data_IF_945956692402
#
_entry.id   IF_945956692402
#
_cell.length_a   1.000
_cell.length_b   1.000
_cell.length_c   1.000
_cell.angle_alpha   90.00
_cell.angle_beta   90.00
_cell.angle_gamma   90.00
#
_symmetry.space_group_name_H-M   'P 1'
#
loop_
_entity.id
_entity.type
_entity.pdbx_description
1 polymer ?
#
# COMPACT_ATOMS: atom_id res chain seq x y z
N UNK A 1 28.82 3.89 -11.33
CA UNK A 1 27.98 2.65 -10.28
C UNK A 1 27.63 3.73 -9.34
N UNK A 2 27.77 4.89 -8.48
CA UNK A 2 27.37 5.72 -7.70
C UNK A 2 26.15 6.73 -8.24
N UNK A 3 26.22 7.05 -9.52
CA UNK A 3 25.20 8.08 -10.59
C UNK A 3 23.83 7.20 -11.00
N UNK A 4 24.73 5.98 -11.55
CA UNK A 4 23.39 4.99 -11.58
C UNK A 4 22.82 5.12 -10.24
N UNK A 5 23.05 4.52 -9.05
CA UNK A 5 22.44 3.86 -8.35
C UNK A 5 21.24 5.91 -7.72
N UNK A 6 22.43 6.59 -7.33
CA UNK A 6 21.30 8.15 -7.75
C UNK A 6 20.51 8.58 -8.61
N UNK A 7 20.62 8.13 -10.05
CA UNK A 7 19.24 8.25 -10.96
C UNK A 7 18.33 7.30 -10.86
N UNK A 8 18.59 6.45 -10.16
CA UNK A 8 17.38 5.26 -9.82
C UNK A 8 16.72 5.49 -8.72
N UNK A 9 17.46 5.90 -7.72
CA UNK A 9 16.98 6.38 -6.22
C UNK A 9 16.09 7.38 -6.20
N UNK A 10 16.43 8.55 -6.80
CA UNK A 10 15.86 10.08 -6.74
C UNK A 10 15.05 10.25 -7.95
N UNK A 11 14.89 8.99 -8.85
CA UNK A 11 13.12 9.35 -9.57
C UNK A 11 12.52 8.76 -9.07
N UNK A 12 11.42 9.71 -8.50
CA UNK A 12 10.18 9.48 -7.86
C UNK A 12 9.26 7.76 -8.78
N UNK A 13 9.16 7.72 -9.89
CA UNK A 13 8.50 7.36 -10.72
C UNK A 13 8.85 5.95 -10.71
N UNK A 14 10.44 5.60 -10.26
CA UNK A 14 10.84 4.42 -10.61
C UNK A 14 11.20 3.36 -9.63
N UNK A 15 10.83 2.19 -9.87
CA UNK A 15 10.61 0.91 -8.62
C UNK A 15 11.52 1.18 -7.33
N UNK A 16 13.24 1.24 -7.86
CA UNK A 16 13.57 1.91 -7.13
C UNK A 16 14.10 2.84 -5.90
N UNK A 17 13.26 3.25 -6.50
CA UNK A 17 13.20 5.08 -5.85
C UNK A 17 12.77 5.01 -4.34
N UNK A 18 13.21 6.14 -3.70
CA UNK A 18 13.19 6.43 -2.49
C UNK A 18 12.51 5.23 -1.39
N UNK A 19 12.98 3.63 -1.57
CA UNK A 19 12.66 2.40 -1.16
C UNK A 19 14.26 1.89 -0.36
N UNK A 20 14.20 0.55 0.10
CA UNK A 20 15.44 -0.13 0.95
C UNK A 20 16.29 -0.38 0.35
N UNK A 21 17.23 -1.29 0.68
CA UNK A 21 18.35 -2.09 -0.07
C UNK A 21 17.89 -2.62 -1.06
N UNK A 22 16.85 -3.80 -0.98
CA UNK A 22 17.03 -4.72 -1.72
C UNK A 22 15.80 -4.42 -3.04
N UNK A 23 14.76 -3.61 -3.31
CA UNK A 23 14.19 -2.79 -4.29
C UNK A 23 15.66 -2.37 -5.17
N UNK A 24 16.18 -0.91 -4.90
CA UNK A 24 17.65 -0.62 -5.29
C UNK A 24 18.20 -1.32 -5.83
N UNK A 25 19.09 -2.46 -4.91
CA UNK A 25 19.58 -3.39 -5.76
C UNK A 25 19.26 -4.36 -6.44
N UNK A 26 18.03 -4.52 -7.03
CA UNK A 26 17.51 -5.13 -8.04
C UNK A 26 17.05 -4.43 -9.67
N UNK A 27 16.40 -2.92 -9.19
CA UNK A 27 16.48 -2.12 -9.78
C UNK A 27 17.69 -1.31 -10.51
N UNK A 28 18.84 -1.57 -9.99
CA UNK A 28 20.31 -1.27 -10.29
C UNK A 28 21.03 -2.48 -10.92
N UNK A 29 20.53 -3.60 -10.40
CA UNK A 29 21.52 -4.72 -11.10
C UNK A 29 22.90 -4.93 -10.14
N UNK A 30 23.26 -4.66 -9.23
CA UNK A 30 23.58 -4.75 -7.77
C UNK A 30 23.60 -5.45 -6.79
N UNK A 31 24.91 -5.71 -5.79
CA UNK A 31 24.16 -6.89 -4.79
C UNK A 31 23.99 -5.81 -3.82
N UNK A 32 23.54 -6.41 -3.09
CA UNK A 32 22.79 -5.76 -1.78
C UNK A 32 24.15 -5.20 -0.79
N UNK A 33 24.94 -5.39 -0.90
CA UNK A 33 26.28 -5.07 -0.29
C UNK A 33 26.74 -3.66 -0.85
N UNK A 34 26.73 -3.51 -2.07
CA UNK A 34 26.67 -2.56 -2.77
C UNK A 34 25.69 -1.08 -2.83
N UNK A 35 24.28 -1.58 -2.69
CA UNK A 35 23.43 -0.84 -2.76
C UNK A 35 23.21 -0.28 -0.93
N UNK A 36 23.24 -1.35 -0.27
CA UNK A 36 23.55 -0.78 1.08
C UNK A 36 24.97 0.53 1.72
N UNK A 37 25.85 -0.03 1.09
CA UNK A 37 27.28 0.65 1.37
C UNK A 37 26.56 2.50 0.76
N UNK A 38 25.88 2.40 -0.44
CA UNK A 38 25.18 3.61 -0.72
C UNK A 38 24.67 4.36 -0.26
N UNK A 39 23.44 3.64 -0.07
CA UNK A 39 22.40 4.37 0.91
C UNK A 39 22.80 4.78 2.41
N UNK A 40 23.41 3.95 2.77
CA UNK A 40 23.77 4.55 4.01
C UNK A 40 24.89 6.00 4.27
N UNK A 41 25.28 6.45 3.06
CA UNK A 41 26.06 7.44 2.68
C UNK A 41 24.93 8.59 2.34
N UNK A 42 23.57 8.38 2.08
CA UNK A 42 22.50 9.27 1.65
C UNK A 42 21.72 9.91 2.69
N UNK A 43 21.90 11.02 2.94
CA UNK A 43 21.60 11.17 4.28
C UNK A 43 19.49 11.46 4.22
N UNK A 44 18.90 11.44 3.27
CA UNK A 44 17.71 11.24 2.99
C UNK A 44 17.27 9.91 3.55
N UNK A 45 18.01 8.79 3.16
CA UNK A 45 18.16 7.33 3.88
C UNK A 45 17.89 7.42 5.03
N UNK A 46 19.07 7.60 5.69
CA UNK A 46 19.53 7.84 7.15
C UNK A 46 18.08 8.09 8.00
N UNK A 47 18.05 9.70 7.13
CA UNK A 47 17.11 10.55 8.17
C UNK A 47 15.71 9.92 8.52
N UNK A 48 15.32 9.24 7.42
CA UNK A 48 13.68 8.63 7.71
C UNK A 48 13.76 6.80 7.92
N UNK A 49 14.88 6.55 8.43
CA UNK A 49 14.91 5.44 8.56
C UNK A 49 14.30 4.46 9.57
N UNK A 50 13.11 4.00 9.62
CA UNK A 50 12.64 3.84 10.91
C UNK A 50 13.58 2.29 11.80
N UNK A 51 13.58 2.00 12.87
CA UNK A 51 13.85 0.86 13.67
C UNK A 51 12.91 -0.29 13.25
N UNK A 52 13.45 -1.40 13.05
CA UNK A 52 12.90 -2.36 12.86
C UNK A 52 12.10 -3.11 14.33
N UNK A 53 10.99 -3.14 14.81
CA UNK A 53 10.16 -3.69 15.27
C UNK A 53 9.40 -5.31 15.12
N UNK A 54 9.95 -6.41 15.62
CA UNK A 54 9.54 -7.53 15.54
C UNK A 54 8.38 -7.96 16.49
N UNK A 55 7.37 -8.21 16.16
CA UNK A 55 6.16 -8.91 17.10
C UNK A 55 5.38 -9.72 16.01
N UNK A 56 4.81 -11.12 16.82
CA UNK A 56 4.10 -12.13 16.08
C UNK A 56 2.59 -11.17 15.99
N UNK A 57 2.03 -11.24 14.85
CA UNK A 57 0.58 -10.47 14.59
C UNK A 57 -0.41 -12.13 13.97
N UNK A 58 -1.26 -11.51 13.95
CA UNK A 58 -2.05 -12.80 13.12
C UNK A 58 -2.45 -12.33 11.78
N UNK A 59 -2.44 -13.77 10.75
CA UNK A 59 -2.25 -13.02 9.34
C UNK A 59 -3.98 -13.25 8.85
N UNK A 60 -4.25 -12.21 7.93
CA UNK A 60 -5.36 -11.59 7.81
C UNK A 60 -4.97 -12.95 6.27
N UNK A 61 -6.48 -13.92 6.30
CA UNK A 61 -6.16 -15.19 5.19
C UNK A 61 -7.72 -14.50 3.95
N UNK A 62 -7.26 -14.29 3.02
CA UNK A 62 -7.70 -13.74 1.72
C UNK A 62 -7.63 -15.19 0.30
N UNK A 63 -8.20 -15.23 -0.19
CA UNK A 63 -8.63 -17.11 -1.43
C UNK A 63 -8.25 -15.64 -3.02
N UNK A 64 -8.76 -14.95 -2.86
CA UNK A 64 -8.75 -14.14 -4.11
C UNK A 64 -8.39 -12.16 -4.24
N UNK A 65 -7.82 -12.27 -5.50
CA UNK A 65 -7.83 -10.59 -5.65
C UNK A 65 -8.89 -10.01 -5.82
N UNK A 66 -9.49 -8.83 -5.29
CA UNK A 66 -10.84 -8.24 -4.79
C UNK A 66 -11.49 -8.48 -3.93
N UNK A 67 -11.02 -9.76 -3.06
CA UNK A 67 -12.02 -10.37 -1.91
C UNK A 67 -11.90 -9.61 -0.96
N UNK A 68 -10.89 -8.62 -0.51
CA UNK A 68 -10.67 -7.89 0.84
C UNK A 68 -9.45 -6.80 0.13
N UNK A 69 -10.39 -5.41 0.48
CA UNK A 69 -9.74 -4.28 0.32
C UNK A 69 -9.49 -3.92 1.73
N UNK A 70 -8.18 -3.50 2.49
CA UNK A 70 -8.27 -2.64 3.53
C UNK A 70 -8.28 -0.57 3.29
N UNK A 71 -8.81 -0.05 4.08
CA UNK A 71 -9.01 0.98 3.85
C UNK A 71 -8.79 2.20 4.98
N UNK A 72 -7.99 3.53 4.83
CA UNK A 72 -7.21 4.10 5.87
C UNK A 72 -7.17 5.62 5.30
N UNK A 73 -7.15 6.71 6.59
CA UNK A 73 -6.83 7.67 6.02
C UNK A 73 -5.64 8.21 6.76
N UNK A 74 -4.58 8.71 5.90
CA UNK A 74 -3.25 9.02 6.38
C UNK A 74 -3.48 10.41 6.71
N UNK A 75 -3.09 10.98 7.95
CA UNK A 75 -3.04 12.28 8.29
C UNK A 75 -1.97 13.09 8.02
N UNK A 76 -2.30 14.26 7.26
CA UNK A 76 -1.31 15.10 6.84
C UNK A 76 -1.46 16.46 7.55
N UNK A 77 -2.14 17.11 8.41
CA UNK A 77 -2.38 18.29 8.38
C UNK A 77 -1.37 19.58 8.26
N UNK A 78 0.12 19.08 8.93
CA UNK A 78 1.16 20.12 9.03
C UNK A 78 1.60 20.39 7.61
N UNK A 79 1.26 19.61 6.33
CA UNK A 79 1.89 19.80 5.32
C UNK A 79 0.49 20.33 4.08
N UNK A 80 -0.63 20.46 4.90
CA UNK A 80 -1.94 21.15 3.78
C UNK A 80 -1.15 22.34 2.99
N UNK A 81 -0.98 23.25 3.66
CA UNK A 81 -0.69 24.32 3.11
C UNK A 81 -0.06 24.58 1.62
N UNK A 82 0.72 23.66 1.35
CA UNK A 82 1.80 23.16 0.64
C UNK A 82 0.99 22.18 -0.44
N UNK A 83 -0.07 21.67 -0.19
CA UNK A 83 -0.79 20.60 -1.18
C UNK A 83 -1.98 20.96 -1.28
N UNK A 84 -2.36 22.37 -1.62
CA UNK A 84 -3.81 22.53 -1.98
C UNK A 84 -5.11 22.53 -0.99
N UNK A 85 -4.44 22.46 0.24
CA UNK A 85 -5.50 22.54 1.50
C UNK A 85 -5.72 21.24 1.82
N UNK A 86 -5.19 20.01 1.08
CA UNK A 86 -5.10 18.76 1.10
C UNK A 86 -4.60 17.86 2.69
N UNK A 87 -5.12 17.85 3.41
CA UNK A 87 -4.95 17.13 5.12
C UNK A 87 -5.03 15.62 5.21
N UNK A 88 -5.29 15.12 4.11
CA UNK A 88 -5.94 13.58 4.36
C UNK A 88 -5.35 12.76 2.74
N UNK A 89 -4.47 11.63 2.93
CA UNK A 89 -4.42 10.90 1.89
C UNK A 89 -5.77 9.70 2.19
N UNK A 90 -6.70 9.00 1.20
CA UNK A 90 -7.38 7.84 1.24
C UNK A 90 -6.80 7.07 0.91
N UNK A 91 -6.02 5.85 1.66
CA UNK A 91 -5.55 4.55 1.26
C UNK A 91 -6.27 3.73 1.00
N UNK A 92 -5.87 2.49 0.32
CA UNK A 92 -6.57 1.65 -0.19
C UNK A 92 -5.91 0.70 -0.31
N UNK A 93 -5.51 -0.94 0.13
CA UNK A 93 -4.91 -2.06 -0.42
C UNK A 93 -5.67 -3.27 -0.54
N UNK A 94 -5.40 -4.07 -1.63
CA UNK A 94 -5.98 -5.33 -1.86
C UNK A 94 -5.18 -5.97 -1.04
N UNK A 95 -5.94 -7.13 -0.46
CA UNK A 95 -5.47 -8.06 1.07
C UNK A 95 -4.08 -9.35 0.12
N UNK A 96 -4.62 -9.63 -1.11
CA UNK A 96 -3.89 -10.89 -1.74
C UNK A 96 -2.79 -10.44 -2.33
N UNK A 97 -3.32 -9.26 -3.57
CA UNK A 97 -1.87 -8.56 -4.78
C UNK A 97 -1.49 -7.59 -4.19
N UNK A 98 -1.68 -7.24 -2.83
CA UNK A 98 -0.45 -6.00 -2.26
C UNK A 98 -1.14 -4.75 -2.87
N UNK A 99 -1.80 -4.72 -4.29
CA UNK A 99 -2.20 -3.39 -5.26
C UNK A 99 -2.43 -2.14 -4.24
N UNK A 100 -2.23 -1.44 -4.47
CA UNK A 100 -2.80 -0.41 -3.65
C UNK A 100 -2.98 1.04 -4.67
N UNK A 101 -4.29 1.95 -4.02
CA UNK A 101 -4.65 3.12 -4.57
C UNK A 101 -3.91 4.38 -3.21
N UNK A 102 -4.00 5.84 -3.66
CA UNK A 102 -3.81 6.42 -2.92
C UNK A 102 -5.06 7.73 -3.36
N UNK A 103 -5.95 8.60 -2.93
CA UNK A 103 -6.35 9.38 -3.32
C UNK A 103 -6.79 10.75 -1.96
N UNK A 104 -5.92 12.35 -2.32
CA UNK A 104 -5.68 13.15 -1.72
C UNK A 104 -7.18 13.67 -1.25
N UNK A 105 -7.29 14.02 0.07
CA UNK A 105 -8.67 14.48 0.60
C UNK A 105 -8.24 16.18 0.97
N UNK A 106 -9.36 17.04 0.84
CA UNK A 106 -9.14 18.00 2.08
C UNK A 106 -9.70 17.88 3.24
N UNK A 107 -10.70 17.25 3.18
CA UNK A 107 -11.50 17.24 4.77
C UNK A 107 -11.77 15.75 4.56
N UNK A 108 -12.55 15.13 5.77
CA UNK A 108 -12.62 13.56 6.20
C UNK A 108 -14.16 13.13 6.16
N UNK A 109 -15.31 14.50 6.14
CA UNK A 109 -16.50 13.80 5.88
C UNK A 109 -16.71 12.90 5.15
N UNK A 110 -18.08 12.31 5.22
CA UNK A 110 -19.06 11.07 4.56
C UNK A 110 -18.80 11.68 3.45
N UNK A 111 -19.05 12.23 2.62
CA UNK A 111 -19.12 13.02 1.18
C UNK A 111 -17.64 13.19 0.26
N UNK A 112 -16.62 13.65 1.13
CA UNK A 112 -15.51 13.44 0.57
C UNK A 112 -14.97 12.54 0.54
N UNK A 113 -14.73 11.62 1.35
CA UNK A 113 -14.59 9.56 2.12
C UNK A 113 -15.19 8.89 0.56
N UNK A 114 -16.71 9.44 0.38
CA UNK A 114 -17.32 8.51 -0.57
C UNK A 114 -17.36 9.19 -1.90
N UNK A 115 -16.70 10.22 -2.40
CA UNK A 115 -16.44 10.41 -3.37
C UNK A 115 -14.68 9.87 -3.89
N UNK A 116 -14.50 10.07 -2.60
CA UNK A 116 -12.62 9.47 -2.82
C UNK A 116 -12.45 7.65 -3.13
N UNK A 117 -13.23 7.27 -2.41
CA UNK A 117 -13.72 5.80 -2.83
C UNK A 117 -14.57 5.52 -4.31
N UNK A 118 -15.56 6.04 -4.43
CA UNK A 118 -16.04 5.87 -6.20
C UNK A 118 -14.84 6.26 -7.10
N UNK A 119 -14.27 6.69 -6.65
CA UNK A 119 -12.74 7.29 -7.71
C UNK A 119 -11.60 6.29 -7.33
N UNK A 120 -11.57 5.35 -6.10
CA UNK A 120 -10.53 4.40 -6.22
C UNK A 120 -11.15 3.21 -7.24
N UNK A 121 -12.29 3.08 -6.90
CA UNK A 121 -13.04 2.11 -7.56
C UNK A 121 -13.05 2.06 -9.29
N UNK A 122 -13.42 3.27 -9.94
CA UNK A 122 -13.14 3.81 -11.14
C UNK A 122 -11.86 3.42 -11.63
N UNK A 123 -10.95 3.75 -10.82
CA UNK A 123 -9.31 3.67 -10.91
C UNK A 123 -8.81 2.18 -11.01
N UNK A 124 -9.42 1.10 -10.09
CA UNK A 124 -9.45 -0.66 -10.09
C UNK A 124 -10.18 -1.04 -10.92
N UNK A 125 -10.99 -0.34 -11.71
CA UNK A 125 -12.24 -1.10 -12.18
C UNK A 125 -12.86 -1.96 -11.91
N UNK A 126 -12.84 -2.20 -10.57
CA UNK A 126 -13.62 -3.35 -10.05
C UNK A 126 -13.74 -2.69 -8.69
N UNK A 127 -14.32 -3.62 -7.62
CA UNK A 127 -14.92 -3.57 -6.97
C UNK A 127 -14.34 -4.62 -5.41
N UNK A 128 -14.37 -4.67 -4.19
CA UNK A 128 -14.34 -5.58 -3.44
C UNK A 128 -15.48 -6.32 -3.22
N UNK A 129 -15.28 -7.69 -2.71
CA UNK A 129 -16.56 -8.10 -1.66
C UNK A 129 -16.51 -7.33 -0.95
N UNK A 130 -15.36 -7.45 0.01
CA UNK A 130 -15.44 -6.83 2.12
C UNK A 130 -14.54 -5.75 1.58
N UNK A 131 -15.17 -4.71 2.46
CA UNK A 131 -13.92 -3.82 2.79
C UNK A 131 -13.99 -3.75 4.19
N UNK A 132 -12.05 -3.76 4.84
CA UNK A 132 -12.30 -3.50 6.55
C UNK A 132 -11.71 -2.11 6.64
N UNK A 133 -12.45 -1.48 7.39
CA UNK A 133 -11.96 -0.28 7.84
C UNK A 133 -10.88 -0.39 9.46
N UNK A 134 -10.70 0.88 9.97
CA UNK A 134 -11.12 1.08 11.22
C UNK A 134 -12.63 1.41 11.68
N UNK A 135 -13.09 2.27 13.23
CA UNK A 135 -14.49 2.61 14.24
C UNK A 135 -14.19 3.73 13.63
N UNK A 136 -13.65 4.60 12.81
CA UNK A 136 -13.90 5.93 12.25
C UNK A 136 -14.90 6.40 11.91
N UNK A 137 -15.33 7.82 12.77
CA UNK A 137 -16.87 8.20 12.10
C UNK A 137 -17.10 8.34 10.58
N UNK A 138 -16.23 8.67 9.91
CA UNK A 138 -15.40 8.98 8.49
C UNK A 138 -15.86 7.54 7.74
N UNK A 139 -16.02 6.63 8.18
CA UNK A 139 -16.65 5.35 7.52
C UNK A 139 -17.71 4.75 8.28
N UNK A 140 -17.79 4.76 9.62
CA UNK A 140 -19.06 4.46 10.53
C UNK A 140 -20.47 5.47 10.25
N UNK A 141 -20.71 5.49 9.00
CA UNK A 141 -22.17 6.53 8.89
C UNK A 141 -22.91 5.96 7.78
N UNK A 142 -23.97 6.86 7.43
CA UNK A 142 -25.44 5.96 6.86
C UNK A 142 -24.77 6.44 5.76
N UNK A 143 -24.19 6.99 5.08
CA UNK A 143 -23.73 7.37 3.44
C UNK A 143 -22.49 6.59 3.04
N UNK A 144 -21.57 6.27 4.07
CA UNK A 144 -20.98 5.45 3.61
C UNK A 144 -21.12 3.88 3.48
N UNK A 145 -22.09 3.41 4.56
CA UNK A 145 -22.76 2.27 4.32
C UNK A 145 -23.94 1.91 3.17
N UNK A 146 -24.84 3.29 2.49
CA UNK A 146 -25.33 3.33 1.67
C UNK A 146 -24.56 2.94 0.05
N UNK A 147 -23.43 3.67 0.25
CA UNK A 147 -22.53 3.56 -0.82
C UNK A 147 -22.00 2.08 -1.07
N UNK A 148 -21.53 1.48 -0.03
CA UNK A 148 -21.13 0.11 0.03
C UNK A 148 -22.35 -1.01 -0.28
N UNK A 149 -23.27 -0.85 0.08
CA UNK A 149 -24.67 -1.24 -0.15
C UNK A 149 -24.95 -1.34 -1.71
N UNK A 150 -25.01 -0.58 -2.36
CA UNK A 150 -24.75 0.16 -3.82
C UNK A 150 -23.75 -0.64 -4.61
N UNK A 151 -22.62 -1.16 -4.10
CA UNK A 151 -21.91 -2.11 -4.89
C UNK A 151 -22.01 -3.36 -4.27
N UNK A 152 -22.88 -3.67 -3.51
CA UNK A 152 -22.72 -5.39 -2.72
C UNK A 152 -21.51 -5.50 -2.16
N UNK A 153 -20.80 -4.54 -1.44
CA UNK A 153 -19.77 -4.64 -0.47
C UNK A 153 -19.51 -4.89 0.60
N UNK A 154 -19.51 -6.00 1.77
CA UNK A 154 -19.18 -6.43 3.12
C UNK A 154 -18.60 -5.28 3.59
N UNK A 155 -19.29 -3.99 4.46
CA UNK A 155 -17.92 -2.99 5.03
C UNK A 155 -17.91 -4.03 6.88
N UNK A 156 -16.94 -3.83 7.05
CA UNK A 156 -16.31 -4.23 8.55
C UNK A 156 -15.40 -3.54 9.17
N UNK A 157 -15.19 -3.84 10.55
CA UNK A 157 -14.24 -3.09 11.35
C UNK A 157 -13.75 -4.37 12.30
N UNK A 158 -12.37 -4.64 12.28
CA UNK A 158 -12.37 -5.41 14.05
C UNK A 158 -11.96 -4.64 14.82
N UNK A 159 -13.19 -5.25 15.91
CA UNK A 159 -13.14 -4.91 17.65
C UNK A 159 -11.83 -5.15 18.17
N UNK A 160 -10.79 -5.96 17.71
CA UNK A 160 -9.99 -6.56 18.42
C UNK A 160 -8.95 -5.48 18.09
N UNK A 161 -8.38 -4.77 18.81
CA UNK A 161 -7.03 -3.88 18.61
C UNK A 161 -5.47 -4.99 18.32
N UNK A 162 -5.81 -6.22 18.33
CA UNK A 162 -4.82 -7.54 17.68
C UNK A 162 -4.38 -7.57 16.08
N UNK A 163 -5.93 -7.22 15.54
CA UNK A 163 -5.60 -7.77 13.98
C UNK A 163 -6.63 -6.00 13.14
N UNK A 164 -5.82 -4.96 13.77
CA UNK A 164 -5.85 -4.24 12.87
C UNK A 164 -5.45 -4.30 11.61
N UNK A 165 -6.20 -3.32 10.21
CA UNK A 165 -5.96 -3.10 9.23
C UNK A 165 -4.69 -2.81 8.72
N UNK A 166 -3.73 -4.00 9.57
CA UNK A 166 -1.90 -3.59 9.19
C UNK A 166 -1.29 -3.88 7.87
N UNK A 167 -2.07 -4.44 7.30
CA UNK A 167 -1.54 -4.20 5.64
C UNK A 167 -1.40 -3.08 5.14
N UNK A 168 -2.37 -2.09 4.83
CA UNK A 168 -3.00 0.00 4.92
C UNK A 168 -1.91 0.05 5.89
N UNK A 169 -1.82 -0.11 7.10
CA UNK A 169 -1.24 0.81 7.92
C UNK A 169 0.13 0.24 7.74
N UNK A 170 0.71 -0.65 7.24
CA UNK A 170 2.21 -0.64 6.67
C UNK A 170 2.83 0.00 5.15
N UNK A 171 1.05 -0.02 4.33
CA UNK A 171 1.76 0.70 3.56
C UNK A 171 1.37 2.36 3.57
N UNK A 172 0.70 2.90 4.17
CA UNK A 172 1.14 4.03 4.97
C UNK A 172 2.34 4.56 5.24
N UNK A 173 2.62 3.42 5.91
CA UNK A 173 4.11 4.00 6.53
C UNK A 173 5.11 4.08 5.33
N UNK A 174 5.12 2.89 4.49
CA UNK A 174 6.21 2.89 3.00
C UNK A 174 5.81 4.45 2.69
N UNK A 175 4.65 4.53 2.08
CA UNK A 175 4.30 5.67 1.64
C UNK A 175 4.76 7.11 1.97
N UNK A 176 4.45 7.17 3.32
CA UNK A 176 4.89 8.47 3.79
C UNK A 176 6.41 8.21 4.14
N UNK A 177 7.14 7.01 4.14
CA UNK A 177 8.41 7.14 4.07
C UNK A 177 9.72 7.61 3.06
N UNK A 178 8.01 7.11 1.64
CA UNK A 178 8.54 7.50 0.54
C UNK A 178 8.85 9.02 0.27
N UNK A 179 7.56 9.52 0.54
CA UNK A 179 6.95 10.90 0.68
C UNK A 179 8.26 11.85 1.20
N UNK A 180 8.46 11.77 2.51
CA UNK A 180 9.79 12.16 3.49
C UNK A 180 10.94 12.52 2.82
N UNK A 181 11.20 11.11 2.15
CA UNK A 181 12.52 11.26 1.67
C UNK A 181 12.47 12.20 0.41
N UNK A 182 11.59 11.80 -0.41
CA UNK A 182 11.05 13.22 -1.83
C UNK A 182 10.80 14.75 -1.14
N UNK A 183 10.54 14.56 0.33
CA UNK A 183 10.90 16.26 0.34
C UNK A 183 12.04 16.70 1.18
N UNK A 184 12.84 15.81 1.57
CA UNK A 184 14.25 16.44 2.06
C UNK A 184 14.65 16.12 1.02
N UNK A 185 14.94 15.36 0.03
CA UNK A 185 15.80 15.49 -1.57
C UNK A 185 15.61 16.92 -2.12
N UNK A 186 14.25 16.96 -2.66
CA UNK A 186 13.60 18.28 -3.04
C UNK A 186 13.30 19.70 -2.19
N UNK A 187 13.58 19.49 -0.74
CA UNK A 187 13.46 20.40 -0.17
C UNK A 187 11.84 21.11 -0.28
N UNK A 188 10.82 20.00 -0.25
CA UNK A 188 9.52 20.84 -0.48
C UNK A 188 8.70 20.15 0.53
N UNK A 189 7.27 20.24 1.01
CA UNK A 189 6.35 19.59 1.21
C UNK A 189 5.28 19.30 0.34
N UNK A 190 5.49 19.21 -0.69
CA UNK A 190 4.25 19.31 -1.75
C UNK A 190 4.44 18.21 -2.29
N UNK A 191 3.17 17.13 -2.26
CA UNK A 191 3.16 15.56 -2.59
C UNK A 191 2.18 14.94 -3.89
N UNK A 192 1.02 16.59 -4.33
CA UNK A 192 0.06 16.03 -5.01
C UNK A 192 0.41 15.87 -6.16
N UNK A 193 1.46 16.46 -6.68
CA UNK A 193 2.17 16.33 -8.03
C UNK A 193 2.48 15.13 -8.57
N UNK A 194 3.39 14.50 -7.60
CA UNK A 194 4.34 13.13 -7.35
C UNK A 194 3.51 11.76 -6.48
N UNK A 195 2.63 12.37 -5.81
CA UNK A 195 2.01 11.14 -5.42
C UNK A 195 1.59 9.78 -6.50
N UNK A 196 0.76 9.91 -7.67
CA UNK A 196 0.64 9.56 -8.53
C UNK A 196 2.54 8.38 -9.10
N UNK A 197 3.88 9.20 -9.24
CA UNK A 197 4.82 8.35 -9.39
C UNK A 197 5.36 7.33 -8.25
N UNK A 198 4.87 8.07 -6.86
CA UNK A 198 5.39 7.18 -5.78
C UNK A 198 4.62 6.10 -5.70
N UNK A 199 2.73 6.12 -5.88
CA UNK A 199 2.04 4.90 -5.89
C UNK A 199 2.33 3.86 -7.03
N UNK A 200 2.71 4.25 -7.90
CA UNK A 200 3.58 3.98 -9.26
C UNK A 200 4.70 2.62 -8.93
N UNK A 201 5.85 3.86 -8.37
CA UNK A 201 7.00 3.22 -7.68
C UNK A 201 6.26 2.03 -7.03
N UNK A 202 5.71 2.19 -5.51
CA UNK A 202 5.18 1.08 -4.77
C UNK A 202 4.70 -0.09 -5.23
N UNK A 203 3.57 -0.20 -6.50
CA UNK A 203 3.11 -1.02 -7.36
C UNK A 203 3.65 -1.90 -8.19
N UNK A 204 4.67 -1.52 -8.29
CA UNK A 204 6.25 -1.92 -9.38
C UNK A 204 7.18 -2.49 -8.48
N UNK A 205 7.51 -1.87 -7.34
CA UNK A 205 8.66 -2.46 -6.61
C UNK A 205 8.23 -4.38 -6.10
N UNK A 206 9.27 -5.00 -6.06
CA UNK A 206 8.93 -6.09 -5.42
C UNK A 206 8.43 -6.02 -3.81
N UNK A 207 7.63 -6.75 -3.67
CA UNK A 207 6.95 -7.29 -2.21
C UNK A 207 7.81 -8.74 -1.40
N UNK A 208 7.91 -8.65 -0.47
CA UNK A 208 8.59 -9.53 0.41
C UNK A 208 7.27 -10.89 0.27
N UNK A 209 6.15 -10.38 0.75
CA UNK A 209 5.17 -11.55 0.64
C UNK A 209 4.45 -12.09 -0.30
N UNK A 210 5.46 -11.80 -1.60
CA UNK A 210 5.11 -11.96 -3.09
C UNK A 210 5.79 -12.79 -3.67
N UNK A 211 7.17 -12.87 -2.79
CA UNK A 211 8.45 -13.95 -2.90
C UNK A 211 8.80 -12.98 -4.11
N UNK A 212 8.74 -11.57 -4.35
CA UNK A 212 9.53 -10.71 -4.82
C UNK A 212 9.09 -10.22 -6.04
N UNK A 213 7.74 -11.03 -6.22
CA UNK A 213 6.38 -10.17 -7.41
C UNK A 213 6.28 -8.84 -7.35
N UNK A 214 5.89 -7.70 -7.99
CA UNK A 214 5.39 -6.72 -8.32
C UNK A 214 3.77 -6.44 -7.67
N UNK A 215 3.52 -6.21 -7.24
CA UNK A 215 1.47 -5.57 -6.60
C UNK A 215 1.24 -6.07 -8.16
N UNK A 216 1.63 -5.15 -9.15
CA UNK A 216 1.33 -4.85 -10.81
C UNK A 216 1.11 -6.13 -10.82
N UNK A 217 2.39 -6.71 -11.40
CA UNK A 217 2.49 -8.19 -11.74
C UNK A 217 1.71 -9.04 -11.45
N UNK A 218 1.62 -9.38 -9.62
CA UNK A 218 0.33 -10.26 -9.02
C UNK A 218 -1.37 -9.66 -9.26
N UNK A 219 -1.47 -8.55 -9.31
CA UNK A 219 -2.86 -8.19 -9.95
C UNK A 219 -3.23 -8.88 -11.43
N UNK A 220 -2.48 -8.78 -12.05
CA UNK A 220 -2.68 -8.43 -13.80
C UNK A 220 -2.09 -9.65 -14.40
N UNK A 221 -1.50 -10.15 -13.39
CA UNK A 221 -0.73 -11.82 -14.79
C UNK A 221 -0.62 -13.10 -13.69
N UNK A 222 -0.52 -12.64 -11.63
CA UNK A 222 -1.11 -13.74 -11.67
C UNK A 222 -1.93 -14.84 -11.11
N UNK A 223 -2.04 -16.12 -10.68
CA UNK A 223 -3.30 -16.92 -10.59
C UNK A 223 -3.31 -16.66 -9.07
N UNK A 224 -4.91 -16.37 -8.68
CA UNK A 224 -5.22 -16.56 -7.11
C UNK A 224 -4.60 -17.23 -6.56
N UNK A 225 -4.45 -18.95 -6.79
CA UNK A 225 -3.67 -19.89 -6.01
C UNK A 225 -2.31 -19.76 -5.98
N UNK A 226 -1.62 -19.12 -7.14
CA UNK A 226 -0.17 -18.91 -6.84
C UNK A 226 0.14 -17.75 -5.72
N UNK A 227 -0.83 -16.47 -5.91
CA UNK A 227 -0.38 -15.82 -4.62
C UNK A 227 -0.68 -16.33 -3.59
N UNK A 228 -1.96 -17.28 -3.53
CA UNK A 228 -2.19 -17.53 -1.94
C UNK A 228 -1.12 -18.73 -1.73
N UNK A 229 -0.49 -19.35 -2.42
CA UNK A 229 0.84 -20.41 -1.71
C UNK A 229 1.74 -19.93 -1.49
N UNK A 230 1.65 -18.53 -1.82
CA UNK A 230 3.32 -17.67 -2.10
C UNK A 230 3.37 -16.98 -0.58
N UNK A 231 1.51 -16.51 -0.02
CA UNK A 231 1.72 -15.90 1.18
C UNK A 231 1.11 -17.03 2.57
N UNK A 232 0.56 -17.67 1.94
CA UNK A 232 -0.03 -18.82 3.25
C UNK A 232 0.83 -20.28 3.15
N UNK A 233 0.96 -21.03 1.79
CA UNK A 233 1.19 -22.48 1.74
C UNK A 233 2.24 -22.90 3.02
N UNK A 234 2.72 -22.31 3.93
CA UNK A 234 3.16 -22.35 5.24
C UNK A 234 2.23 -22.97 6.19
N UNK A 235 0.90 -22.47 6.22
CA UNK A 235 -0.25 -22.83 7.36
C UNK A 235 -0.34 -23.92 6.65
N UNK A 236 -1.04 -24.68 7.74
CA UNK A 236 -1.80 -25.85 8.39
C UNK A 236 -3.32 -25.43 7.89
N UNK A 237 -3.70 -25.89 6.81
CA UNK A 237 -5.55 -25.50 6.08
C UNK A 237 -5.80 -25.83 6.09
N UNK A 238 -6.92 -26.25 6.80
CA UNK A 238 -8.64 -26.38 5.97
C UNK A 238 -8.72 -25.39 4.66
N UNK A 239 -8.56 -25.66 3.69
CA UNK A 239 -8.20 -25.33 2.36
C UNK A 239 -9.55 -25.82 2.24
N UNK A 240 -10.94 -24.54 1.98
CA UNK A 240 -12.08 -25.04 1.50
C UNK A 240 -11.68 -25.80 -0.11
N UNK A 241 -11.73 -26.95 -0.17
CA UNK A 241 -12.32 -27.60 -1.03
C UNK A 241 -13.46 -27.01 -2.50
N UNK A 242 -12.78 -26.78 -3.44
CA UNK A 242 -13.37 -26.08 -4.64
C UNK A 242 -14.34 -27.47 -4.57
N UNK A 243 -15.23 -26.87 -5.00
CA UNK A 243 -17.18 -28.17 -5.53
C UNK A 243 -16.27 -28.59 -6.94
N UNK A 244 -15.91 -29.76 -7.02
CA UNK A 244 -15.67 -30.16 -7.94
C UNK A 244 -14.02 -31.00 -7.82
N UNK A 245 -13.49 -31.07 -7.21
CA UNK A 245 -12.05 -31.87 -6.92
C UNK A 245 -12.50 -33.22 -6.43
N UNK A 246 -12.17 -34.33 -6.97
CA UNK A 246 -12.20 -35.55 -6.21
C UNK A 246 -11.45 -35.94 -5.22
N UNK A 247 -12.23 -36.71 -4.42
CA UNK A 247 -11.11 -37.25 -3.37
C UNK A 247 -10.03 -38.00 -3.27
#
# INVERSE_FOLDING_TARGET
>A
MEEKLSAIYYNPAHPGSYGGIKPLAKAAGVSEGKAKAWLTKQRVYTLHKQPKRRFPRRRIVVQETDEQWQVDLCDLPSIARYNSGNRYILTVIDCLSRFAWAVPLKNKNAQAVNKAMQKVFEMARNTPKRIQTDLGKEFYNSSFHQLMKQHGIEHFSTKNEDIKAAMVERFNRTLKERMWRYFSHHRTHRYIGVLPDLLNAYNNSPHSSLNGLTPQYARSHASDDDLWDMQYGDMPLHRKKKKGEPN
#
